data_IF_222258071852
#
_entry.id   IF_222258071852
#
_cell.length_a   1.000
_cell.length_b   1.000
_cell.length_c   1.000
_cell.angle_alpha   90.00
_cell.angle_beta   90.00
_cell.angle_gamma   90.00
#
_symmetry.space_group_name_H-M   'P 1'
#
loop_
_entity.id
_entity.type
_entity.pdbx_description
1 polymer ?
#
# COMPACT_ATOMS: atom_id res chain seq x y z
N UNK A 1 53.90 -25.15 15.22
CA UNK A 1 52.70 -24.93 16.10
C UNK A 1 52.20 -23.92 16.87
N UNK A 2 50.82 -23.44 15.93
CA UNK A 2 50.49 -22.35 16.87
C UNK A 2 49.99 -22.51 18.33
N UNK A 3 50.78 -22.05 19.11
CA UNK A 3 50.26 -22.23 20.99
C UNK A 3 49.52 -21.23 21.46
N UNK A 4 48.61 -20.80 20.26
CA UNK A 4 47.45 -19.84 21.26
C UNK A 4 45.91 -20.83 21.60
N UNK A 5 45.53 -20.55 22.81
CA UNK A 5 44.74 -21.21 23.41
C UNK A 5 43.56 -20.95 23.29
N UNK A 6 43.09 -21.67 21.63
CA UNK A 6 41.91 -21.16 20.97
C UNK A 6 40.15 -21.67 21.73
N UNK A 7 40.77 -21.93 23.54
CA UNK A 7 39.29 -22.22 24.36
C UNK A 7 38.39 -21.09 24.43
N UNK A 8 39.52 -20.10 24.58
CA UNK A 8 38.69 -18.83 25.27
C UNK A 8 38.29 -17.39 24.01
N UNK A 9 39.23 -17.23 22.64
CA UNK A 9 38.85 -16.53 21.57
C UNK A 9 38.73 -17.32 20.58
N UNK A 10 37.89 -16.41 19.37
CA UNK A 10 37.49 -17.32 18.40
C UNK A 10 37.58 -16.22 17.34
N UNK A 11 38.67 -17.02 16.30
CA UNK A 11 39.21 -16.32 14.91
C UNK A 11 38.10 -16.35 13.83
N UNK A 12 37.03 -17.66 14.00
CA UNK A 12 35.76 -17.38 12.94
C UNK A 12 34.89 -16.96 13.33
N UNK A 13 34.62 -15.75 13.83
CA UNK A 13 33.31 -15.08 14.20
C UNK A 13 32.39 -14.40 13.07
N UNK A 14 31.48 -15.12 13.11
CA UNK A 14 30.20 -14.79 12.01
C UNK A 14 29.29 -13.53 12.88
N UNK A 15 28.72 -12.25 12.08
CA UNK A 15 27.82 -11.68 13.16
C UNK A 15 26.93 -11.99 12.57
N UNK A 16 25.31 -11.12 12.83
CA UNK A 16 24.28 -11.15 12.27
C UNK A 16 23.28 -10.30 12.85
N UNK A 17 22.35 -9.77 12.01
CA UNK A 17 21.30 -8.59 12.29
C UNK A 17 20.29 -9.82 12.67
N UNK A 18 19.02 -10.06 13.54
CA UNK A 18 17.68 -10.63 13.42
C UNK A 18 16.77 -8.97 13.94
N UNK A 19 15.99 -9.80 14.34
CA UNK A 19 14.62 -9.16 14.74
C UNK A 19 13.48 -10.01 15.74
N UNK A 20 13.44 -9.66 17.12
CA UNK A 20 13.33 -10.41 18.41
C UNK A 20 11.49 -10.98 17.75
N UNK A 21 11.34 -11.99 18.17
CA UNK A 21 9.95 -12.54 17.79
C UNK A 21 9.14 -12.36 19.40
N UNK A 22 9.83 -12.81 20.52
CA UNK A 22 9.51 -13.41 21.29
C UNK A 22 10.60 -12.46 22.77
N UNK A 23 9.98 -12.22 23.86
CA UNK A 23 10.71 -11.85 24.82
C UNK A 23 10.22 -12.61 26.17
N UNK A 24 9.15 -13.54 26.30
CA UNK A 24 8.66 -14.41 27.31
C UNK A 24 9.60 -15.95 27.17
N UNK A 25 10.46 -16.39 27.56
CA UNK A 25 10.81 -17.38 27.72
C UNK A 25 10.14 -18.26 28.48
N UNK A 26 10.30 -19.29 28.35
CA UNK A 26 9.80 -20.40 29.65
C UNK A 26 11.13 -20.70 30.29
N UNK A 27 10.69 -21.72 31.08
CA UNK A 27 11.10 -21.81 32.96
C UNK A 27 12.80 -22.46 32.18
N UNK A 28 13.61 -21.73 32.71
CA UNK A 28 15.21 -22.13 32.47
C UNK A 28 15.85 -21.80 31.25
N UNK A 29 15.36 -20.58 30.65
CA UNK A 29 15.38 -19.97 29.30
C UNK A 29 15.41 -18.35 29.80
N UNK A 30 15.31 -18.09 30.66
CA UNK A 30 15.53 -16.82 31.67
C UNK A 30 16.32 -15.66 30.85
N UNK A 31 16.10 -14.78 31.14
CA UNK A 31 17.05 -13.44 29.76
C UNK A 31 17.36 -13.73 28.68
N UNK A 32 16.75 -14.78 27.90
CA UNK A 32 16.66 -15.19 26.50
C UNK A 32 15.57 -14.70 25.75
N UNK A 33 16.11 -14.02 24.78
CA UNK A 33 14.71 -13.67 24.13
C UNK A 33 14.64 -14.70 21.82
N UNK A 34 13.70 -15.03 21.67
CA UNK A 34 13.59 -15.57 20.69
C UNK A 34 13.81 -15.04 19.69
N UNK A 35 14.58 -15.35 18.94
CA UNK A 35 14.96 -14.13 17.04
C UNK A 35 15.28 -14.58 16.04
N UNK A 36 14.57 -13.88 14.94
CA UNK A 36 14.56 -14.47 13.47
C UNK A 36 15.83 -13.68 12.96
N UNK A 37 16.92 -14.88 12.63
CA UNK A 37 18.38 -14.31 11.83
C UNK A 37 17.74 -13.93 10.31
N UNK A 38 18.42 -12.76 9.90
CA UNK A 38 18.11 -11.98 8.62
C UNK A 38 19.04 -12.69 7.66
N UNK A 39 18.22 -13.43 6.87
CA UNK A 39 19.63 -14.29 5.64
C UNK A 39 19.78 -15.51 5.93
N UNK A 40 19.65 -15.85 7.18
CA UNK A 40 19.40 -17.42 7.78
C UNK A 40 18.12 -17.76 8.00
N UNK A 41 17.27 -17.35 8.43
CA UNK A 41 15.63 -17.73 9.31
C UNK A 41 14.89 -16.99 7.64
N UNK A 42 14.11 -17.80 7.10
CA UNK A 42 13.18 -17.13 6.40
C UNK A 42 12.09 -16.37 6.90
N UNK A 43 12.07 -15.54 6.61
CA UNK A 43 10.89 -13.95 7.15
C UNK A 43 9.57 -14.45 7.11
N UNK A 44 9.01 -15.60 6.62
CA UNK A 44 7.74 -16.09 6.26
C UNK A 44 7.53 -17.02 7.72
N UNK A 45 6.30 -17.07 8.66
CA UNK A 45 6.05 -17.64 9.85
C UNK A 45 5.55 -19.37 9.08
N UNK A 46 5.01 -19.52 8.00
CA UNK A 46 4.58 -20.62 7.18
C UNK A 46 5.25 -21.81 7.24
N UNK A 47 6.72 -21.31 6.76
CA UNK A 47 7.49 -22.24 6.47
C UNK A 47 8.85 -22.70 7.85
N UNK A 48 9.31 -21.72 8.52
CA UNK A 48 10.02 -21.40 9.78
C UNK A 48 8.68 -21.22 10.92
N UNK A 49 8.34 -21.69 11.76
CA UNK A 49 7.32 -21.35 12.79
C UNK A 49 8.00 -20.74 14.07
N UNK A 50 7.51 -19.82 14.64
CA UNK A 50 8.07 -18.66 15.53
C UNK A 50 8.76 -20.29 16.85
N UNK A 51 7.78 -21.37 16.93
CA UNK A 51 8.17 -22.00 17.95
C UNK A 51 9.85 -22.74 17.25
N UNK A 52 10.01 -22.55 16.48
CA UNK A 52 11.23 -23.24 15.47
C UNK A 52 12.48 -22.63 16.04
N UNK A 53 11.96 -21.23 16.37
CA UNK A 53 13.35 -20.08 16.16
C UNK A 53 14.42 -20.31 17.65
N UNK A 54 15.41 -20.17 17.80
CA UNK A 54 16.64 -20.32 18.50
C UNK A 54 16.56 -19.05 19.41
N UNK A 55 16.31 -19.20 20.84
CA UNK A 55 16.48 -18.69 21.95
C UNK A 55 17.70 -18.40 22.43
N UNK A 56 17.99 -17.06 21.83
CA UNK A 56 19.35 -16.50 22.24
C UNK A 56 19.72 -15.89 23.26
N UNK A 57 21.29 -16.05 23.85
CA UNK A 57 21.43 -15.25 25.23
C UNK A 57 21.73 -14.03 24.43
N UNK A 58 21.39 -12.97 25.78
CA UNK A 58 21.70 -11.65 25.62
C UNK A 58 22.86 -10.90 26.88
N UNK A 59 23.68 -10.57 26.13
CA UNK A 59 25.12 -9.93 26.77
C UNK A 59 24.36 -8.98 27.81
N UNK A 60 24.57 -8.80 29.11
CA UNK A 60 24.09 -7.56 30.27
C UNK A 60 25.41 -6.53 29.93
N UNK A 61 24.92 -5.68 29.91
CA UNK A 61 26.15 -4.45 30.03
C UNK A 61 26.68 -4.36 31.55
N UNK A 62 27.74 -3.88 31.54
CA UNK A 62 29.36 -3.81 32.28
C UNK A 62 28.57 -2.82 33.36
N UNK A 63 27.47 -2.18 33.56
CA UNK A 63 26.80 -1.54 34.56
C UNK A 63 26.28 -2.49 35.19
N UNK A 64 26.05 -3.85 35.55
CA UNK A 64 25.41 -4.69 35.97
C UNK A 64 26.43 -5.80 37.12
N UNK A 65 26.02 -6.63 37.51
CA UNK A 65 27.24 -7.34 38.22
C UNK A 65 27.28 -9.10 37.93
N UNK A 66 26.13 -9.21 37.42
CA UNK A 66 25.94 -10.17 36.34
C UNK A 66 26.35 -11.82 36.85
N UNK A 67 26.15 -11.42 38.43
CA UNK A 67 26.28 -13.12 38.73
C UNK A 67 25.57 -13.14 40.24
N UNK A 68 24.81 -14.18 40.77
CA UNK A 68 24.57 -14.57 41.52
C UNK A 68 22.91 -13.68 42.31
N UNK A 69 22.24 -13.59 41.27
CA UNK A 69 21.17 -13.25 41.09
C UNK A 69 21.49 -11.54 41.13
N UNK A 70 22.64 -11.01 41.41
CA UNK A 70 22.76 -9.71 41.31
C UNK A 70 22.44 -8.99 40.11
N UNK A 71 21.53 -8.36 39.50
CA UNK A 71 21.91 -7.39 38.03
C UNK A 71 20.50 -7.61 37.98
N UNK A 72 20.16 -6.81 36.48
CA UNK A 72 19.05 -6.90 36.09
C UNK A 72 18.67 -7.63 34.72
N UNK A 73 17.30 -7.99 34.72
CA UNK A 73 17.13 -9.14 33.93
C UNK A 73 17.00 -7.85 31.87
N UNK A 74 17.68 -8.86 31.00
CA UNK A 74 17.87 -8.11 29.67
C UNK A 74 16.13 -7.72 29.51
N UNK A 75 15.36 -6.63 28.94
CA UNK A 75 14.52 -6.40 28.55
C UNK A 75 14.52 -5.57 27.44
N UNK A 76 14.53 -6.02 26.17
CA UNK A 76 14.73 -6.75 24.69
C UNK A 76 13.00 -6.84 24.89
N UNK A 77 12.14 -6.15 23.80
CA UNK A 77 11.04 -6.33 23.74
C UNK A 77 10.72 -7.33 22.31
N UNK A 78 9.72 -7.88 21.70
CA UNK A 78 9.25 -8.09 20.88
C UNK A 78 8.86 -7.12 19.69
N UNK A 79 9.84 -6.85 18.23
CA UNK A 79 9.79 -6.26 17.71
C UNK A 79 11.16 -5.71 17.43
N UNK A 80 11.89 -5.75 18.43
CA UNK A 80 13.26 -5.14 18.12
C UNK A 80 14.49 -5.22 17.82
N UNK A 81 14.88 -4.91 16.76
CA UNK A 81 16.18 -5.74 16.07
C UNK A 81 17.37 -5.26 16.55
N UNK A 82 17.82 -6.26 16.56
CA UNK A 82 19.00 -6.73 17.54
C UNK A 82 21.09 -7.02 16.54
N UNK A 83 21.74 -6.95 17.05
CA UNK A 83 22.87 -7.42 16.43
C UNK A 83 23.39 -8.53 17.70
N UNK A 84 23.96 -9.29 16.57
CA UNK A 84 24.81 -10.15 17.69
C UNK A 84 26.09 -11.25 16.36
N UNK A 85 26.17 -12.34 17.46
CA UNK A 85 27.71 -13.08 16.88
C UNK A 85 27.47 -14.21 17.21
N UNK A 86 27.71 -15.38 16.25
CA UNK A 86 27.05 -17.04 16.30
C UNK A 86 28.49 -16.80 17.40
N UNK A 87 28.69 -17.80 18.80
CA UNK A 87 28.91 -18.19 19.07
C UNK A 87 30.39 -19.29 19.03
N UNK A 88 29.27 -19.87 17.77
CA UNK A 88 29.91 -21.72 17.35
C UNK A 88 30.45 -21.44 15.76
N UNK A 89 30.52 -19.35 15.37
CA UNK A 89 30.99 -19.46 14.11
C UNK A 89 30.82 -19.80 13.07
N UNK A 90 31.09 -21.01 12.10
CA UNK A 90 30.59 -20.78 11.24
C UNK A 90 29.14 -21.68 11.08
N UNK A 91 29.40 -22.39 12.13
CA UNK A 91 28.35 -23.67 12.35
C UNK A 91 26.92 -22.83 12.76
N UNK A 92 26.91 -21.22 12.90
CA UNK A 92 25.71 -20.69 13.39
C UNK A 92 24.65 -21.46 13.62
N UNK A 93 24.59 -21.84 15.12
CA UNK A 93 23.68 -22.74 15.96
C UNK A 93 23.46 -21.75 17.00
N UNK A 94 24.74 -21.37 17.54
CA UNK A 94 24.47 -20.79 19.08
C UNK A 94 24.43 -19.27 18.87
N UNK A 95 22.96 -18.46 19.18
CA UNK A 95 23.05 -17.09 18.54
C UNK A 95 23.70 -16.13 20.20
N UNK A 96 24.39 -15.31 19.88
CA UNK A 96 24.41 -14.12 21.21
C UNK A 96 23.98 -13.27 20.89
N UNK A 97 23.01 -12.07 21.75
CA UNK A 97 22.63 -10.57 20.94
C UNK A 97 23.44 -9.71 21.65
N UNK A 98 24.25 -8.77 21.31
CA UNK A 98 25.03 -7.43 21.80
C UNK A 98 24.14 -6.83 22.43
N UNK A 99 23.38 -6.47 21.44
CA UNK A 99 22.25 -5.52 21.75
C UNK A 99 20.73 -4.66 20.72
N UNK A 100 20.18 -4.02 21.08
CA UNK A 100 19.61 -3.43 20.15
C UNK A 100 19.95 -2.31 19.67
N UNK A 101 19.61 -2.21 17.87
CA UNK A 101 20.21 -1.17 17.34
C UNK A 101 18.54 -0.28 16.67
N UNK A 102 18.72 0.87 16.66
CA UNK A 102 17.30 1.77 16.89
C UNK A 102 17.13 1.50 15.31
N UNK A 103 15.88 1.93 15.34
CA UNK A 103 15.60 2.00 13.61
C UNK A 103 14.23 2.50 13.83
N UNK A 104 13.99 3.41 12.35
CA UNK A 104 12.40 3.86 12.14
C UNK A 104 11.41 3.14 12.34
N UNK A 105 10.58 2.93 13.07
CA UNK A 105 9.41 2.11 13.30
C UNK A 105 8.24 2.47 12.48
N UNK A 106 8.23 1.72 11.80
CA UNK A 106 6.81 2.20 10.90
C UNK A 106 5.11 0.79 11.50
N UNK A 107 4.22 1.37 11.70
CA UNK A 107 3.43 0.93 12.00
C UNK A 107 3.16 -0.22 11.53
N UNK A 108 3.07 -1.75 12.08
CA UNK A 108 2.50 -3.14 11.71
C UNK A 108 1.15 -3.16 10.68
N UNK A 109 0.80 -3.45 10.04
CA UNK A 109 -0.73 -3.82 9.41
C UNK A 109 -2.12 -4.02 10.25
N UNK A 110 -1.90 -4.45 11.38
CA UNK A 110 -2.31 -4.84 13.04
C UNK A 110 -2.78 -2.86 13.57
N UNK A 111 -1.42 -2.39 13.95
CA UNK A 111 -0.90 -1.44 14.62
C UNK A 111 -1.49 -0.63 14.00
N UNK A 112 -1.24 -0.37 12.68
CA UNK A 112 -1.97 0.43 11.70
C UNK A 112 -3.76 0.61 11.99
N UNK A 113 -4.14 -0.85 11.88
CA UNK A 113 -5.51 -1.31 12.30
C UNK A 113 -6.15 -0.96 13.94
N UNK A 114 -5.34 -1.00 14.32
CA UNK A 114 -5.55 -0.28 15.93
C UNK A 114 -5.59 1.04 16.18
N UNK A 115 -4.51 1.39 15.64
CA UNK A 115 -4.47 3.60 15.89
C UNK A 115 -5.88 3.92 15.62
N UNK A 116 -6.52 3.60 14.48
CA UNK A 116 -7.58 3.67 14.12
C UNK A 116 -8.56 3.25 14.49
N UNK A 117 -8.97 3.11 15.82
CA UNK A 117 -9.64 3.07 16.76
C UNK A 117 -9.80 3.48 18.28
N UNK A 118 -8.68 4.15 18.33
CA UNK A 118 -8.51 5.12 19.64
C UNK A 118 -8.19 6.67 19.55
N UNK A 119 -8.48 7.18 18.49
CA UNK A 119 -8.24 9.12 18.16
C UNK A 119 -9.47 9.02 17.17
N UNK A 120 -10.70 9.08 18.11
CA UNK A 120 -11.69 9.58 17.30
C UNK A 120 -11.98 11.43 17.12
N UNK A 121 -10.49 11.80 16.71
CA UNK A 121 -10.89 12.96 15.93
C UNK A 121 -10.19 13.11 14.82
N UNK A 122 -11.18 12.82 13.57
CA UNK A 122 -11.05 13.30 12.27
C UNK A 122 -10.15 14.20 11.40
N UNK A 123 -9.89 13.19 10.96
CA UNK A 123 -9.62 12.84 8.83
C UNK A 123 -9.72 11.56 9.18
N UNK A 124 -10.72 10.67 8.43
CA UNK A 124 -10.46 9.30 8.03
C UNK A 124 -8.81 8.87 7.48
N UNK A 125 -8.25 8.06 7.81
CA UNK A 125 -6.48 7.75 7.23
C UNK A 125 -7.13 7.07 5.85
N UNK A 126 -8.08 6.97 5.87
CA UNK A 126 -8.22 7.13 3.98
C UNK A 126 -8.15 8.28 3.31
N UNK A 127 -9.00 9.25 3.57
CA UNK A 127 -8.99 10.63 3.42
C UNK A 127 -7.30 11.34 3.35
N UNK A 128 -6.55 11.30 4.51
CA UNK A 128 -5.53 11.62 4.38
C UNK A 128 -4.40 11.04 3.22
N UNK A 129 -4.48 9.93 3.30
CA UNK A 129 -3.85 9.22 2.52
C UNK A 129 -4.01 9.35 0.75
N UNK A 130 -5.60 9.68 0.51
CA UNK A 130 -6.02 10.19 -0.99
C UNK A 130 -5.47 11.59 -1.19
N UNK A 131 -5.79 12.40 -0.03
CA UNK A 131 -5.13 13.99 0.20
C UNK A 131 -3.30 14.02 -0.61
N UNK A 132 -2.74 12.75 0.27
CA UNK A 132 -1.44 12.40 -1.01
C UNK A 132 -1.59 12.55 -2.07
N UNK A 133 -2.69 11.34 -2.78
CA UNK A 133 -3.00 11.05 -3.86
C UNK A 133 -2.75 12.09 -4.86
N UNK A 134 -3.40 12.86 -4.19
CA UNK A 134 -4.36 13.95 -5.33
C UNK A 134 -3.40 15.14 -6.00
N UNK A 135 -1.76 15.36 -4.71
CA UNK A 135 -1.17 15.90 -4.81
C UNK A 135 0.29 15.49 -5.97
N UNK A 136 -0.29 14.35 -6.93
CA UNK A 136 0.22 14.12 -7.77
C UNK A 136 -0.26 14.35 -9.46
N UNK A 137 -1.78 15.03 -9.15
CA UNK A 137 -2.39 15.48 -10.19
C UNK A 137 -1.79 16.97 -10.18
N UNK A 138 -1.40 18.23 -11.52
CA UNK A 138 -1.56 19.77 -11.65
C UNK A 138 -2.84 20.17 -11.16
N UNK A 139 -3.31 20.84 -10.03
CA UNK A 139 -4.71 21.00 -9.97
C UNK A 139 -4.66 22.44 -10.69
N UNK A 140 -3.37 23.43 -11.30
CA UNK A 140 -3.84 24.20 -11.98
C UNK A 140 -4.09 23.94 -13.37
N UNK A 141 -3.53 23.02 -14.01
CA UNK A 141 -3.53 22.65 -15.59
C UNK A 141 -4.73 21.84 -15.80
N UNK A 142 -5.67 21.09 -14.74
CA UNK A 142 -7.01 20.53 -14.94
C UNK A 142 -8.04 21.12 -14.14
N UNK A 143 -7.55 22.71 -13.85
CA UNK A 143 -8.89 23.89 -13.03
C UNK A 143 -9.80 22.76 -12.19
N UNK A 144 -9.02 22.08 -11.05
CA UNK A 144 -9.88 21.49 -10.14
C UNK A 144 -11.06 21.83 -9.56
N UNK A 145 -10.74 23.46 -9.44
CA UNK A 145 -11.77 23.86 -8.44
C UNK A 145 -12.71 24.49 -10.04
N UNK A 146 -12.77 24.46 -10.86
CA UNK A 146 -13.45 24.37 -11.83
C UNK A 146 -14.91 23.07 -11.89
N UNK A 147 -15.93 23.21 -11.43
CA UNK A 147 -17.05 22.60 -11.10
C UNK A 147 -18.22 21.95 -12.23
N UNK A 148 -17.93 22.91 -13.02
CA UNK A 148 -18.86 23.56 -14.47
C UNK A 148 -18.27 22.85 -15.93
N UNK A 149 -18.48 23.81 -17.06
CA UNK A 149 -18.50 23.62 -18.29
C UNK A 149 -16.87 24.03 -18.12
N UNK A 150 -15.67 23.13 -18.59
CA UNK A 150 -14.48 23.48 -19.55
C UNK A 150 -14.27 22.97 -20.54
N UNK A 151 -13.39 23.41 -21.36
CA UNK A 151 -12.83 23.77 -22.80
C UNK A 151 -12.02 22.90 -23.46
N UNK A 152 -11.44 22.26 -24.56
CA UNK A 152 -10.99 21.54 -24.98
C UNK A 152 -9.67 21.35 -24.38
N UNK A 153 -8.59 22.54 -24.00
CA UNK A 153 -7.13 22.62 -23.45
C UNK A 153 -7.23 22.02 -22.34
N UNK A 154 -7.90 22.05 -20.88
CA UNK A 154 -8.25 21.52 -19.74
C UNK A 154 -9.02 20.17 -19.87
N UNK A 155 -9.79 19.32 -21.00
CA UNK A 155 -10.35 18.53 -21.06
C UNK A 155 -9.42 17.82 -21.41
N UNK A 156 -8.26 18.04 -22.09
CA UNK A 156 -6.95 17.17 -22.96
C UNK A 156 -5.93 17.12 -21.36
N UNK A 157 -5.79 18.08 -20.70
CA UNK A 157 -5.36 17.98 -19.42
C UNK A 157 -5.76 17.28 -18.38
N UNK A 158 -7.09 17.38 -18.36
CA UNK A 158 -8.14 16.23 -17.45
C UNK A 158 -7.81 14.46 -17.75
N UNK A 159 -7.96 14.53 -19.04
CA UNK A 159 -7.69 13.09 -19.62
C UNK A 159 -6.16 12.46 -19.64
N UNK A 160 -4.86 13.89 -19.63
CA UNK A 160 -3.75 13.13 -19.43
C UNK A 160 -3.56 12.88 -17.58
N UNK A 161 -3.48 14.16 -17.34
CA UNK A 161 -3.31 13.84 -15.70
C UNK A 161 -4.28 12.60 -15.28
N UNK A 162 -5.59 12.20 -15.33
CA UNK A 162 -6.01 11.12 -15.32
C UNK A 162 -5.34 9.46 -15.37
N UNK A 163 -5.03 9.72 -16.22
CA UNK A 163 -4.14 8.63 -16.76
C UNK A 163 -2.65 8.34 -15.98
N UNK A 164 -2.20 9.57 -15.85
CA UNK A 164 -1.08 9.39 -15.02
C UNK A 164 -0.74 9.16 -13.95
N UNK A 165 -2.53 9.36 -13.30
CA UNK A 165 -2.95 9.07 -11.70
C UNK A 165 -2.99 7.88 -11.88
N UNK A 166 -3.67 7.10 -12.50
CA UNK A 166 -3.72 5.16 -12.04
C UNK A 166 -2.59 4.39 -12.05
N UNK A 167 -1.47 5.69 -13.53
CA UNK A 167 -0.51 4.91 -13.52
C UNK A 167 0.33 4.80 -12.38
N UNK A 168 0.17 5.97 -11.63
CA UNK A 168 0.85 5.96 -10.42
C UNK A 168 0.77 5.25 -8.97
N UNK A 169 -0.33 4.86 -8.94
CA UNK A 169 -1.49 3.86 -8.16
C UNK A 169 -1.17 2.53 -8.97
N UNK A 170 -0.46 2.41 -9.66
CA UNK A 170 0.02 0.72 -10.04
C UNK A 170 -0.73 0.06 -11.13
N UNK A 171 -1.59 0.74 -11.92
CA UNK A 171 -2.42 0.41 -13.02
C UNK A 171 -1.30 0.24 -14.40
N UNK A 172 -1.37 -0.66 -14.89
CA UNK A 172 -0.68 -0.68 -16.21
C UNK A 172 -1.33 0.95 -17.46
N UNK A 173 -0.82 0.49 -18.28
CA UNK A 173 -0.82 1.95 -19.43
C UNK A 173 -2.26 1.86 -19.94
N UNK A 174 -2.62 0.59 -20.18
CA UNK A 174 -3.89 -0.04 -20.91
C UNK A 174 -5.15 -0.28 -19.83
N UNK A 175 -4.47 -1.10 -18.71
CA UNK A 175 -5.44 -0.37 -17.46
C UNK A 175 -6.25 1.41 -17.32
N UNK A 176 -4.71 2.07 -16.82
CA UNK A 176 -5.33 3.17 -17.02
C UNK A 176 -5.76 4.18 -17.68
N UNK A 177 -5.98 3.67 -19.69
CA UNK A 177 -6.35 3.91 -20.61
C UNK A 177 -7.86 3.58 -20.61
N UNK A 178 -7.82 2.26 -20.31
CA UNK A 178 -9.48 1.59 -20.21
C UNK A 178 -10.29 2.19 -18.82
N UNK A 179 -9.59 2.53 -18.16
CA UNK A 179 -10.65 3.52 -16.78
C UNK A 179 -11.14 4.56 -17.06
N UNK A 180 -10.18 5.62 -17.41
CA UNK A 180 -10.43 6.80 -18.12
C UNK A 180 -11.17 6.88 -19.57
N UNK A 181 -10.79 5.91 -20.21
CA UNK A 181 -12.21 5.52 -21.43
C UNK A 181 -13.79 5.72 -20.95
N UNK A 182 -13.90 5.19 -20.10
CA UNK A 182 -15.45 5.14 -19.50
C UNK A 182 -15.41 6.06 -18.92
N UNK A 183 -14.69 6.74 -17.84
CA UNK A 183 -15.22 7.75 -17.57
C UNK A 183 -15.18 8.88 -18.27
N UNK A 184 -14.65 9.07 -19.13
CA UNK A 184 -14.83 10.06 -20.33
C UNK A 184 -16.32 9.87 -20.94
N UNK A 185 -16.50 8.60 -21.51
CA UNK A 185 -17.99 8.11 -22.42
C UNK A 185 -19.11 8.41 -21.59
N UNK A 186 -19.30 8.54 -19.96
CA UNK A 186 -19.90 8.83 -19.01
C UNK A 186 -20.20 10.08 -18.74
N UNK A 187 -19.33 10.91 -18.81
CA UNK A 187 -19.54 12.31 -18.36
C UNK A 187 -18.68 13.50 -19.19
N UNK A 188 -17.75 12.88 -20.02
CA UNK A 188 -16.80 13.69 -20.93
C UNK A 188 -15.61 14.53 -19.82
N UNK A 189 -15.34 14.18 -18.53
CA UNK A 189 -14.89 14.52 -17.90
C UNK A 189 -14.94 15.95 -17.02
N UNK A 190 -16.63 16.68 -17.63
CA UNK A 190 -16.81 17.57 -17.35
C UNK A 190 -18.00 17.98 -16.84
N UNK A 191 -18.80 18.88 -15.96
CA UNK A 191 -19.19 19.43 -15.17
C UNK A 191 -19.35 18.19 -13.93
N UNK A 192 -18.25 18.38 -13.40
CA UNK A 192 -17.71 17.33 -12.01
C UNK A 192 -18.83 17.76 -10.82
N UNK A 193 -19.36 18.61 -10.86
CA UNK A 193 -20.39 19.19 -9.64
C UNK A 193 -20.94 20.64 -9.68
N UNK A 194 -21.39 20.88 -10.75
CA UNK A 194 -22.01 22.39 -10.95
C UNK A 194 -23.12 22.97 -9.78
N UNK A 195 -23.59 23.84 -9.55
CA UNK A 195 -24.16 24.08 -8.24
C UNK A 195 -25.60 23.79 -8.88
N UNK A 196 -26.03 24.81 -9.94
CA UNK A 196 -27.06 24.73 -10.51
C UNK A 196 -28.18 23.45 -11.16
N UNK A 197 -27.80 22.24 -11.57
CA UNK A 197 -28.09 20.87 -11.59
C UNK A 197 -27.44 19.71 -11.71
N UNK A 198 -26.36 20.01 -11.16
CA UNK A 198 -25.37 18.41 -11.19
C UNK A 198 -25.89 17.62 -9.71
N UNK A 199 -26.16 18.12 -8.83
CA UNK A 199 -26.84 17.13 -7.87
C UNK A 199 -28.25 15.97 -7.90
N UNK A 200 -28.30 16.37 -9.49
CA UNK A 200 -29.07 15.31 -10.15
C UNK A 200 -28.15 13.80 -10.08
N UNK A 201 -29.35 12.84 -10.51
CA UNK A 201 -28.80 11.50 -11.04
C UNK A 201 -28.36 11.34 -12.69
N UNK A 202 -27.76 11.40 -12.94
CA UNK A 202 -25.89 11.11 -12.45
C UNK A 202 -24.95 11.98 -12.27
N UNK A 203 -24.29 11.92 -11.68
CA UNK A 203 -23.17 12.86 -10.52
C UNK A 203 -22.09 12.46 -10.92
N UNK A 204 -21.27 13.82 -11.75
CA UNK A 204 -19.84 13.45 -11.41
C UNK A 204 -19.17 12.86 -12.52
N UNK A 205 -17.66 12.50 -12.53
CA UNK A 205 -16.94 11.76 -13.44
C UNK A 205 -17.21 10.17 -13.71
N UNK A 206 -17.85 9.49 -12.90
CA UNK A 206 -18.47 8.34 -12.61
C UNK A 206 -20.03 8.09 -13.22
N UNK A 207 -20.41 9.13 -12.99
CA UNK A 207 -21.96 9.35 -12.91
C UNK A 207 -23.00 8.81 -12.10
N UNK A 208 -22.13 8.66 -10.84
CA UNK A 208 -22.61 8.02 -9.66
C UNK A 208 -24.16 8.59 -9.48
N UNK A 209 -24.67 7.11 -8.63
CA UNK A 209 -26.05 7.19 -8.84
C UNK A 209 -26.61 6.73 -7.18
N UNK A 210 -28.18 7.28 -6.68
CA UNK A 210 -28.05 6.56 -5.09
C UNK A 210 -27.36 6.27 -4.48
N UNK A 211 -26.55 5.24 -4.07
CA UNK A 211 -25.87 4.41 -2.55
C UNK A 211 -24.33 5.22 -3.10
N UNK A 212 -23.72 5.18 -4.23
CA UNK A 212 -22.51 5.75 -4.52
C UNK A 212 -22.52 7.05 -4.61
N UNK A 213 -23.53 8.25 -5.21
CA UNK A 213 -23.20 9.06 -4.63
C UNK A 213 -23.04 9.73 -3.52
N UNK A 214 -24.08 9.20 -2.51
CA UNK A 214 -23.70 9.73 -1.30
C UNK A 214 -22.44 9.08 -0.25
N UNK A 215 -22.01 7.86 -1.09
CA UNK A 215 -20.42 7.53 -0.93
C UNK A 215 -19.44 8.75 -1.01
N UNK A 216 -19.88 9.17 -2.68
CA UNK A 216 -18.84 10.05 -2.96
C UNK A 216 -18.87 11.45 -2.14
N UNK A 217 -20.14 11.71 -1.60
CA UNK A 217 -20.28 13.30 -1.00
C UNK A 217 -19.90 13.01 0.76
N UNK A 218 -19.38 11.71 1.14
CA UNK A 218 -19.15 11.61 2.32
C UNK A 218 -17.51 11.21 2.38
N UNK A 219 -16.89 10.96 1.46
CA UNK A 219 -15.51 10.75 0.97
C UNK A 219 -14.49 11.78 1.24
N UNK A 220 -15.27 12.91 0.71
CA UNK A 220 -13.94 14.00 0.83
C UNK A 220 -14.65 15.50 1.30
N UNK A 221 -14.39 15.94 1.70
CA UNK A 221 -15.02 18.02 2.03
C UNK A 221 -14.83 17.98 0.36
N UNK A 222 -13.76 17.76 -0.51
CA UNK A 222 -13.83 18.41 -1.76
C UNK A 222 -13.90 17.29 -2.77
N UNK A 223 -15.08 17.03 -2.58
CA UNK A 223 -15.38 15.86 -3.64
C UNK A 223 -16.66 16.44 -4.78
N UNK A 224 -16.24 17.21 -4.87
CA UNK A 224 -16.67 18.52 -6.65
C UNK A 224 -15.75 18.25 -7.25
N UNK A 225 -14.20 18.28 -6.49
CA UNK A 225 -13.04 18.48 -7.37
C UNK A 225 -12.98 17.16 -8.14
N UNK A 226 -12.29 17.50 -9.57
CA UNK A 226 -12.07 16.42 -10.30
C UNK A 226 -10.98 14.93 -10.01
N UNK A 227 -9.82 15.93 -9.19
CA UNK A 227 -8.94 15.24 -8.30
C UNK A 227 -9.69 13.97 -7.28
N UNK A 228 -10.73 14.79 -6.43
CA UNK A 228 -11.18 13.85 -5.47
C UNK A 228 -12.08 12.68 -6.15
N UNK A 229 -12.39 12.93 -7.36
CA UNK A 229 -13.44 12.37 -7.85
C UNK A 229 -12.40 11.20 -8.73
N UNK A 230 -11.76 11.25 -9.33
CA UNK A 230 -10.38 9.73 -9.64
C UNK A 230 -9.84 9.10 -8.52
N UNK A 231 -9.93 9.68 -7.03
CA UNK A 231 -9.53 9.31 -6.00
C UNK A 231 -10.34 8.03 -5.68
N UNK A 232 -11.69 8.82 -5.61
CA UNK A 232 -13.10 8.11 -5.56
C UNK A 232 -13.05 7.06 -6.38
N UNK A 233 -12.91 6.88 -7.39
CA UNK A 233 -13.04 5.95 -7.87
C UNK A 233 -11.85 5.00 -7.78
N UNK A 234 -10.46 4.97 -7.54
CA UNK A 234 -9.93 4.61 -6.92
C UNK A 234 -10.43 3.86 -5.62
N UNK A 235 -10.86 4.67 -4.77
CA UNK A 235 -11.09 4.13 -3.64
C UNK A 235 -12.42 2.93 -3.56
N UNK A 236 -13.39 3.43 -4.60
CA UNK A 236 -14.17 2.02 -4.90
C UNK A 236 -13.68 0.89 -6.03
N UNK A 237 -13.04 0.99 -6.56
CA UNK A 237 -12.20 -0.07 -7.18
C UNK A 237 -11.41 -0.65 -5.85
N UNK A 238 -10.94 -0.64 -4.96
CA UNK A 238 -10.41 -1.29 -4.36
C UNK A 238 -11.43 -1.53 -2.92
N UNK A 239 -12.14 -1.18 -2.85
CA UNK A 239 -13.42 -1.70 -1.55
C UNK A 239 -14.45 -2.35 -2.44
N UNK A 240 -15.56 -1.15 -2.33
CA UNK A 240 -16.93 -1.53 -2.81
C UNK A 240 -17.08 -2.27 -4.48
N UNK A 241 -16.25 -1.77 -5.25
CA UNK A 241 -16.00 -2.53 -6.64
C UNK A 241 -14.76 -3.08 -6.69
N UNK A 242 -14.05 -3.83 -6.16
CA UNK A 242 -13.07 -4.87 -5.61
C UNK A 242 -13.47 -5.66 -6.62
N UNK A 243 -14.62 -6.47 -7.00
CA UNK A 243 -14.28 -7.19 -7.93
C UNK A 243 -14.23 -7.18 -9.54
N UNK A 244 -14.96 -5.57 -9.60
CA UNK A 244 -14.64 -5.19 -11.11
C UNK A 244 -13.10 -4.80 -11.24
N UNK A 245 -12.59 -4.06 -10.29
CA UNK A 245 -10.87 -3.66 -10.10
C UNK A 245 -9.95 -5.62 -10.21
N UNK A 246 -10.46 -6.49 -9.68
CA UNK A 246 -9.74 -7.70 -10.13
C UNK A 246 -10.22 -8.35 -11.74
N UNK A 247 -11.24 -8.39 -12.06
CA UNK A 247 -11.26 -8.53 -13.59
C UNK A 247 -10.14 -7.31 -14.09
N UNK A 248 -10.26 -6.03 -14.33
CA UNK A 248 -9.69 -4.99 -15.34
C UNK A 248 -7.88 -5.71 -14.44
N UNK A 249 -7.29 -5.85 -13.77
CA UNK A 249 -6.68 -6.30 -13.37
C UNK A 249 -5.77 -7.47 -13.97
N UNK A 250 -6.47 -8.23 -14.59
CA UNK A 250 -6.15 -9.86 -15.17
C UNK A 250 -6.24 -9.28 -16.71
N UNK A 251 -6.49 -8.02 -17.33
CA UNK A 251 -6.39 -7.92 -18.22
C UNK A 251 -5.72 -6.97 -18.63
N UNK A 252 -5.04 -6.56 -19.97
CA UNK A 252 -3.76 -6.40 -20.43
C UNK A 252 -3.78 -5.98 -22.21
N UNK A 253 -5.11 -4.96 -22.09
CA UNK A 253 -5.28 -5.08 -23.67
C UNK A 253 -6.42 -3.76 -23.45
N UNK A 254 -6.09 -3.24 -25.08
CA UNK A 254 -7.16 -2.31 -25.75
C UNK A 254 -7.99 -2.83 -26.37
N UNK A 255 -7.75 -4.01 -26.98
CA UNK A 255 -8.21 -4.28 -28.34
C UNK A 255 -9.62 -3.89 -28.39
N UNK A 256 -10.24 -4.00 -29.48
CA UNK A 256 -11.51 -2.87 -30.01
C UNK A 256 -12.75 -4.56 -30.44
N UNK A 257 -13.78 -4.35 -29.85
CA UNK A 257 -14.67 -5.39 -29.77
C UNK A 257 -13.90 -6.83 -29.19
N UNK A 258 -12.89 -6.88 -28.37
CA UNK A 258 -12.37 -7.47 -27.10
C UNK A 258 -13.29 -7.78 -25.93
N UNK A 259 -14.27 -8.49 -25.66
CA UNK A 259 -15.14 -8.35 -24.55
C UNK A 259 -14.21 -8.30 -22.78
N UNK A 260 -13.04 -8.99 -23.23
CA UNK A 260 -12.14 -8.61 -22.00
C UNK A 260 -10.98 -7.50 -21.71
N UNK A 261 -11.14 -6.67 -22.63
CA UNK A 261 -10.29 -5.48 -22.70
C UNK A 261 -10.63 -4.71 -21.69
N UNK A 262 -9.76 -3.93 -21.32
CA UNK A 262 -9.47 -3.10 -20.26
C UNK A 262 -10.97 -2.19 -19.53
N UNK A 263 -10.84 -1.65 -21.23
CA UNK A 263 -12.17 -0.54 -21.51
C UNK A 263 -13.63 -1.21 -21.02
N UNK A 264 -13.80 -2.16 -22.02
CA UNK A 264 -14.85 -3.29 -21.74
C UNK A 264 -15.13 -3.50 -20.33
N UNK A 265 -14.14 -4.07 -19.92
CA UNK A 265 -14.18 -4.86 -18.12
C UNK A 265 -14.50 -3.49 -17.52
N UNK A 266 -13.83 -2.48 -17.41
CA UNK A 266 -14.52 -1.10 -16.59
C UNK A 266 -15.39 -0.61 -16.92
N UNK A 267 -16.13 0.06 -18.03
CA UNK A 267 -17.38 0.12 -18.67
C UNK A 267 -18.46 -0.97 -18.06
N UNK A 268 -18.31 -2.23 -18.42
CA UNK A 268 -19.15 -2.99 -17.93
C UNK A 268 -19.47 -3.42 -15.97
N UNK A 269 -18.31 -3.35 -15.89
CA UNK A 269 -18.70 -4.12 -14.02
C UNK A 269 -17.98 -2.80 -13.17
N UNK A 270 -17.82 -1.85 -13.83
CA UNK A 270 -17.57 -0.63 -13.14
C UNK A 270 -19.13 0.59 -13.26
N UNK A 271 -19.07 0.99 -13.93
CA UNK A 271 -19.96 2.04 -15.01
C UNK A 271 -21.06 0.98 -15.24
N UNK A 272 -21.32 -0.07 -15.25
CA UNK A 272 -22.45 -0.72 -15.09
C UNK A 272 -23.69 -0.36 -16.79
N UNK A 273 -22.57 -0.46 -17.68
CA UNK A 273 -22.99 -0.21 -19.03
C UNK A 273 -23.62 -1.52 -19.78
N UNK A 274 -24.23 -1.78 -20.56
CA UNK A 274 -24.70 -3.08 -21.26
C UNK A 274 -25.18 -3.05 -22.73
N UNK A 275 -25.65 -1.87 -23.12
CA UNK A 275 -25.77 -1.10 -24.54
C UNK A 275 -24.40 -1.68 -25.46
N UNK A 276 -24.58 -2.24 -26.70
CA UNK A 276 -23.61 -2.37 -26.93
C UNK A 276 -22.73 -1.51 -27.71
N UNK A 277 -23.34 0.05 -28.02
CA UNK A 277 -23.22 1.16 -28.51
C UNK A 277 -22.33 1.85 -27.48
N UNK A 278 -22.47 1.79 -26.56
CA UNK A 278 -22.09 2.09 -25.44
C UNK A 278 -20.39 1.80 -25.54
N UNK A 279 -20.70 0.47 -25.45
CA UNK A 279 -19.14 -0.20 -25.36
C UNK A 279 -18.42 -0.20 -26.84
N UNK A 280 -19.06 0.16 -28.01
CA UNK A 280 -18.45 0.79 -29.23
C UNK A 280 -17.93 2.06 -29.03
N UNK A 281 -18.23 3.01 -28.28
CA UNK A 281 -17.58 4.29 -28.34
C UNK A 281 -16.70 4.63 -27.37
N UNK A 282 -16.53 3.64 -26.05
CA UNK A 282 -15.38 3.43 -25.30
C UNK A 282 -14.35 2.85 -26.10
N UNK A 283 -14.59 1.83 -26.76
CA UNK A 283 -13.80 1.83 -27.62
C UNK A 283 -12.51 2.36 -28.50
N UNK A 284 -13.72 3.43 -29.32
CA UNK A 284 -12.85 4.61 -30.13
C UNK A 284 -12.16 5.35 -29.11
N UNK A 285 -12.60 5.74 -28.01
CA UNK A 285 -12.15 6.37 -27.18
C UNK A 285 -10.78 5.85 -26.05
N UNK A 286 -10.81 4.49 -26.12
CA UNK A 286 -9.38 4.16 -25.85
C UNK A 286 -8.56 4.01 -26.46
N UNK A 287 -8.78 4.06 -28.27
CA UNK A 287 -7.97 4.40 -29.17
C UNK A 287 -7.50 5.85 -29.07
N UNK A 288 -8.48 6.51 -29.28
CA UNK A 288 -7.94 8.14 -29.53
C UNK A 288 -6.93 8.65 -28.49
N UNK A 289 -7.47 7.59 -26.60
CA UNK A 289 -6.99 8.30 -25.28
C UNK A 289 -4.79 7.77 -25.65
N UNK A 290 -5.13 6.52 -26.09
CA UNK A 290 -3.71 5.87 -26.60
C UNK A 290 -3.29 6.55 -27.36
N UNK A 291 -3.40 7.62 -28.61
CA UNK A 291 -2.66 8.67 -29.75
C UNK A 291 -2.42 9.40 -28.79
N UNK A 292 -2.89 9.76 -27.98
CA UNK A 292 -3.00 11.52 -27.21
C UNK A 292 -1.94 11.42 -26.16
N UNK A 293 -1.55 9.83 -25.77
CA UNK A 293 -0.43 9.23 -24.88
C UNK A 293 0.79 9.43 -25.44
N UNK A 294 0.99 8.92 -26.89
CA UNK A 294 1.59 8.52 -27.52
C UNK A 294 2.27 9.13 -28.58
N UNK A 295 2.06 10.14 -28.93
CA UNK A 295 3.20 11.42 -29.05
C UNK A 295 3.12 12.51 -28.29
#
# INVERSE_FOLDING_TARGET
MKSIQTEYYGDNTRWFIADVIDHTPPYGLEGRVKIRIHGVHNPSTREIKQNDLPWAQVVIPTTEAGVSGLGRTPRLTSGATVFGFFMDGLASQVPLVLGSIPKVEYPTRVQRQVEFNTVQERIDQEELFYEQEIKIIDPVRIKDDDFGFVYNKTLEARKVEGVKYFLAQGYTMFQSIGIMAGLIHVSGLNETAAEDVTDLNPLGIGAWTGTRKQLLKNFSNDWRKFSSQLVFTKYELNSTQAAANIRLLRSDSLEKDYDKSCQRLFAKYYLGLRKKDDFRVVDVIAVKLQELLGE
#
